data_IF_986452019956
#
_entry.id   IF_986452019956
#
_cell.length_a   1.000
_cell.length_b   1.000
_cell.length_c   1.000
_cell.angle_alpha   90.00
_cell.angle_beta   90.00
_cell.angle_gamma   90.00
#
_symmetry.space_group_name_H-M   'P 1'
#
loop_
_entity.id
_entity.type
_entity.pdbx_description
1 polymer ?
#
# COMPACT_ATOMS: atom_id res chain seq x y z
N UNK A 1 -7.60 3.98 -18.06
CA UNK A 1 -8.65 5.08 -18.14
C UNK A 1 -8.05 6.20 -18.79
N UNK A 2 -9.19 6.79 -19.30
CA UNK A 2 -8.74 8.67 -20.08
C UNK A 2 -7.84 9.35 -18.61
N UNK A 3 -7.07 9.89 -18.40
CA UNK A 3 -7.11 10.96 -17.69
C UNK A 3 -7.92 11.71 -17.10
N UNK A 4 -8.08 12.24 -17.53
CA UNK A 4 -10.06 13.12 -17.39
C UNK A 4 -11.15 12.57 -16.54
N UNK A 5 -10.97 11.00 -16.86
CA UNK A 5 -11.67 10.50 -16.00
C UNK A 5 -11.53 9.93 -14.67
N UNK A 6 -9.85 9.70 -14.57
CA UNK A 6 -9.20 9.69 -13.43
C UNK A 6 -10.06 10.10 -12.02
N UNK A 7 -10.31 11.48 -12.39
CA UNK A 7 -11.01 12.09 -10.95
C UNK A 7 -12.06 11.34 -10.25
N UNK A 8 -12.97 11.11 -11.33
CA UNK A 8 -14.55 10.57 -10.91
C UNK A 8 -14.17 8.83 -10.52
N UNK A 9 -13.82 8.29 -11.97
CA UNK A 9 -13.34 6.65 -11.91
C UNK A 9 -13.04 6.86 -10.51
N UNK A 10 -11.65 6.88 -10.38
CA UNK A 10 -11.14 6.51 -9.23
C UNK A 10 -11.72 6.48 -7.63
N UNK A 11 -12.62 7.24 -7.42
CA UNK A 11 -13.88 7.37 -6.58
C UNK A 11 -14.23 6.25 -6.52
N UNK A 12 -15.10 5.96 -7.49
CA UNK A 12 -16.07 4.59 -7.85
C UNK A 12 -15.13 3.71 -7.75
N UNK A 13 -14.19 3.55 -8.07
CA UNK A 13 -13.41 1.79 -8.42
C UNK A 13 -13.07 1.13 -6.67
N UNK A 14 -12.74 2.72 -5.90
CA UNK A 14 -12.01 2.82 -4.44
C UNK A 14 -13.22 2.67 -3.53
N UNK A 15 -14.83 2.51 -4.00
CA UNK A 15 -16.30 2.77 -3.11
C UNK A 15 -15.86 3.92 -2.31
N UNK A 16 -15.44 4.98 -2.87
CA UNK A 16 -15.80 5.95 -1.71
C UNK A 16 -17.27 6.50 -1.86
N UNK A 17 -17.99 5.97 -2.31
CA UNK A 17 -19.94 6.15 -2.63
C UNK A 17 -20.49 5.43 -2.24
N UNK A 18 -21.18 5.31 -1.78
CA UNK A 18 -22.53 4.56 -1.65
C UNK A 18 -22.99 4.08 -3.18
N UNK A 19 -23.23 3.03 -3.74
CA UNK A 19 -24.12 2.22 -4.66
C UNK A 19 -25.09 2.92 -5.23
N UNK A 20 -26.18 3.42 -4.06
CA UNK A 20 -27.65 4.36 -4.01
C UNK A 20 -26.83 5.33 -4.53
N UNK A 21 -25.93 6.26 -4.04
CA UNK A 21 -26.16 7.82 -4.37
C UNK A 21 -26.18 8.10 -5.94
N UNK A 22 -26.66 9.07 -6.31
CA UNK A 22 -27.03 9.71 -7.49
C UNK A 22 -25.26 10.54 -7.93
N UNK A 23 -25.54 11.34 -9.06
CA UNK A 23 -24.11 12.10 -8.92
C UNK A 23 -24.43 13.38 -8.20
N UNK A 24 -25.65 13.84 -7.74
CA UNK A 24 -25.61 15.32 -6.84
C UNK A 24 -25.15 14.93 -5.17
N UNK A 25 -25.44 13.67 -4.81
CA UNK A 25 -25.66 13.29 -3.44
C UNK A 25 -23.96 13.14 -3.23
N UNK A 26 -23.54 12.29 -4.67
CA UNK A 26 -21.91 12.24 -4.23
C UNK A 26 -20.85 12.97 -4.48
N UNK A 27 -21.45 14.49 -4.64
CA UNK A 27 -20.83 15.46 -4.45
C UNK A 27 -20.75 15.93 -3.62
N UNK A 28 -21.82 16.27 -2.87
CA UNK A 28 -22.07 16.58 -1.78
C UNK A 28 -21.56 15.74 -0.70
N UNK A 29 -21.82 14.76 -0.51
CA UNK A 29 -20.90 13.97 0.05
C UNK A 29 -19.33 13.99 0.09
N UNK A 30 -18.81 14.39 -0.65
CA UNK A 30 -17.57 14.37 -0.99
C UNK A 30 -17.29 16.16 -0.91
N UNK A 31 -18.06 16.97 -0.73
CA UNK A 31 -17.85 18.26 -0.49
C UNK A 31 -17.70 17.99 1.46
N UNK A 32 -18.70 17.62 1.82
CA UNK A 32 -18.49 17.47 3.15
C UNK A 32 -17.22 16.55 3.56
N UNK A 33 -17.24 15.66 2.75
CA UNK A 33 -15.46 15.04 3.72
C UNK A 33 -14.20 15.71 2.99
N UNK A 34 -14.19 16.64 2.48
CA UNK A 34 -13.32 17.98 2.19
C UNK A 34 -13.30 18.46 2.96
N UNK A 35 -14.42 19.26 3.28
CA UNK A 35 -14.16 20.28 4.41
C UNK A 35 -14.32 20.09 5.92
N UNK A 36 -14.56 18.36 5.75
CA UNK A 36 -13.95 17.37 7.09
C UNK A 36 -12.54 17.93 7.26
N UNK A 37 -11.86 16.92 6.47
CA UNK A 37 -10.23 16.99 5.95
C UNK A 37 -9.46 18.16 6.63
N UNK A 38 -10.18 19.12 5.88
CA UNK A 38 -9.43 20.72 6.08
C UNK A 38 -9.72 20.78 7.68
N UNK A 39 -10.90 20.98 8.54
CA UNK A 39 -10.98 21.02 10.12
C UNK A 39 -9.87 20.03 10.56
N UNK A 40 -9.74 18.77 9.89
CA UNK A 40 -8.88 18.18 10.68
C UNK A 40 -7.64 18.39 10.27
N UNK A 41 -7.22 18.72 9.30
CA UNK A 41 -5.65 18.99 8.89
C UNK A 41 -5.62 20.55 9.68
N UNK A 42 -6.03 21.21 10.09
CA UNK A 42 -5.92 22.52 10.59
C UNK A 42 -5.83 22.54 12.53
N UNK A 43 -6.45 21.44 12.72
CA UNK A 43 -6.31 21.01 14.11
C UNK A 43 -5.16 20.26 14.38
N UNK A 44 -4.66 19.64 14.12
CA UNK A 44 -3.65 18.80 14.12
C UNK A 44 -1.95 19.70 14.34
N UNK A 45 -2.44 20.69 12.86
CA UNK A 45 -1.26 21.65 13.00
C UNK A 45 -1.14 22.72 13.74
N UNK A 46 -2.24 23.13 14.37
CA UNK A 46 -2.16 23.93 15.60
C UNK A 46 -1.95 23.09 16.77
N UNK A 47 -2.07 22.04 16.63
CA UNK A 47 -1.55 21.27 18.32
C UNK A 47 0.01 20.83 17.77
N UNK A 48 0.35 20.65 16.91
CA UNK A 48 2.12 20.45 16.81
C UNK A 48 2.47 21.82 16.49
N UNK A 49 1.95 22.99 16.14
CA UNK A 49 2.41 24.45 16.67
C UNK A 49 2.85 24.72 18.01
N UNK A 50 1.86 24.44 18.72
CA UNK A 50 1.85 24.04 20.30
C UNK A 50 2.59 23.16 20.89
N UNK A 51 3.39 22.70 20.22
CA UNK A 51 4.04 21.32 21.16
C UNK A 51 3.18 20.26 21.67
N UNK A 52 2.11 19.64 21.42
CA UNK A 52 0.76 18.53 22.06
C UNK A 52 1.20 17.90 21.68
N UNK A 53 2.01 17.15 21.05
CA UNK A 53 2.03 15.76 20.11
C UNK A 53 2.63 14.73 21.04
N UNK A 54 1.97 13.83 21.07
CA UNK A 54 2.73 12.42 21.62
C UNK A 54 3.40 12.36 20.70
N UNK A 55 4.68 11.38 21.97
CA UNK A 55 5.67 10.74 21.09
C UNK A 55 5.48 9.99 19.76
N UNK A 56 4.38 9.06 20.01
CA UNK A 56 3.99 8.44 18.68
C UNK A 56 3.54 9.00 17.51
N UNK A 57 2.90 10.14 17.95
CA UNK A 57 2.37 11.34 16.77
C UNK A 57 3.42 11.53 16.10
N UNK A 58 4.77 12.18 16.91
CA UNK A 58 5.92 12.62 16.31
C UNK A 58 6.57 12.02 15.32
N UNK A 59 6.87 10.90 15.76
CA UNK A 59 7.81 9.78 15.25
C UNK A 59 6.80 9.33 13.45
N UNK A 60 5.58 9.33 13.99
CA UNK A 60 4.48 9.17 13.14
C UNK A 60 4.99 9.44 11.38
N UNK A 61 4.65 11.48 11.69
CA UNK A 61 4.74 12.38 11.03
C UNK A 61 6.14 12.43 10.66
N UNK A 62 7.26 12.49 11.25
CA UNK A 62 8.97 12.57 11.18
C UNK A 62 8.86 11.74 9.95
N UNK A 63 8.08 10.21 9.69
CA UNK A 63 8.93 9.29 9.15
C UNK A 63 7.74 9.78 7.77
N UNK A 64 6.93 10.02 7.75
CA UNK A 64 6.22 10.82 6.55
C UNK A 64 6.60 11.86 6.15
N UNK A 65 7.56 12.67 6.75
CA UNK A 65 8.12 14.07 6.20
C UNK A 65 9.57 13.53 5.37
N UNK A 66 10.15 12.26 5.74
CA UNK A 66 11.27 11.88 5.24
C UNK A 66 10.63 10.84 3.87
N UNK A 67 9.97 10.26 3.94
CA UNK A 67 9.25 9.68 3.05
C UNK A 67 8.67 10.29 1.26
N UNK A 68 7.94 11.87 1.67
CA UNK A 68 7.12 12.39 1.09
C UNK A 68 8.68 13.55 0.34
N UNK A 69 9.39 13.92 1.19
CA UNK A 69 10.63 14.55 0.28
C UNK A 69 11.58 13.32 -0.65
N UNK A 70 11.34 12.50 -0.83
CA UNK A 70 12.11 11.06 -1.83
C UNK A 70 11.07 10.62 -2.74
N UNK A 71 9.86 10.70 -2.25
CA UNK A 71 8.80 10.51 -3.11
C UNK A 71 8.39 10.98 -4.67
N UNK A 72 8.73 10.16 -5.77
CA UNK A 72 8.36 11.07 -6.92
C UNK A 72 8.96 11.87 -7.22
N UNK A 73 10.38 12.72 -7.28
CA UNK A 73 10.96 13.92 -7.45
C UNK A 73 10.99 14.05 -9.57
N UNK A 74 10.94 12.59 -9.50
CA UNK A 74 11.65 12.46 -11.45
C UNK A 74 10.09 12.87 -12.30
N UNK A 75 9.20 12.83 -11.36
CA UNK A 75 7.66 12.81 -12.03
C UNK A 75 7.34 14.39 -12.21
N UNK A 76 7.01 15.16 -13.28
CA UNK A 76 6.77 16.85 -13.58
C UNK A 76 5.68 16.91 -12.57
N UNK A 77 4.91 16.58 -12.34
CA UNK A 77 3.83 16.41 -11.06
C UNK A 77 4.53 17.02 -9.63
N UNK A 78 5.54 16.47 -9.58
CA UNK A 78 6.22 16.77 -8.27
C UNK A 78 7.69 17.34 -8.29
N UNK A 79 8.07 17.20 -9.63
CA UNK A 79 9.13 18.56 -10.04
C UNK A 79 8.76 19.92 -10.23
N UNK A 80 7.83 20.12 -10.99
CA UNK A 80 7.80 21.57 -11.01
C UNK A 80 6.92 22.66 -10.05
N UNK A 81 5.80 21.82 -9.60
CA UNK A 81 5.22 22.48 -8.24
C UNK A 81 5.74 22.24 -7.21
N UNK A 82 6.81 21.59 -7.27
CA UNK A 82 7.07 20.23 -6.14
C UNK A 82 6.87 20.91 -4.76
N UNK A 83 7.57 21.81 -4.08
CA UNK A 83 7.05 22.04 -3.10
C UNK A 83 5.50 22.22 -2.16
N UNK A 84 4.85 22.87 -2.94
CA UNK A 84 4.08 23.00 -2.79
C UNK A 84 3.07 21.27 -2.61
N UNK A 85 2.90 20.34 -4.26
CA UNK A 85 3.21 18.83 -4.11
C UNK A 85 3.17 18.25 -2.79
N UNK A 86 4.32 18.55 -2.86
CA UNK A 86 5.30 17.36 -1.91
C UNK A 86 4.48 17.81 -0.29
N UNK A 87 4.48 19.41 -0.07
CA UNK A 87 3.32 19.36 1.45
C UNK A 87 2.51 19.39 1.33
N UNK A 88 1.93 19.22 0.13
CA UNK A 88 0.30 18.33 -0.38
C UNK A 88 0.21 16.97 0.37
N UNK A 89 1.34 16.17 -0.08
CA UNK A 89 1.43 14.88 0.18
C UNK A 89 1.92 14.65 1.76
N UNK A 90 2.39 15.88 2.42
CA UNK A 90 2.83 15.63 3.31
C UNK A 90 1.61 15.94 4.25
N UNK A 91 0.48 16.65 4.46
CA UNK A 91 -0.54 17.35 4.79
C UNK A 91 -1.71 15.70 4.86
N UNK A 92 -1.16 15.39 3.95
CA UNK A 92 -2.86 13.61 3.22
C UNK A 92 -2.28 12.80 4.41
N UNK A 93 -0.72 12.58 4.75
CA UNK A 93 -0.50 11.10 5.26
C UNK A 93 -0.29 11.79 6.85
N UNK A 94 0.47 12.82 7.31
CA UNK A 94 0.38 13.63 8.68
C UNK A 94 -0.96 13.63 9.17
N UNK A 95 -2.30 14.14 8.11
CA UNK A 95 -3.74 13.66 9.13
C UNK A 95 -4.41 12.37 8.37
N UNK A 96 -3.81 11.60 7.82
CA UNK A 96 -3.88 10.22 7.94
C UNK A 96 -3.62 9.60 9.20
N UNK A 97 -2.38 9.50 9.50
CA UNK A 97 -1.15 9.09 10.77
C UNK A 97 -1.91 9.90 11.96
N UNK A 98 -2.52 10.44 12.29
CA UNK A 98 -3.09 11.23 13.28
C UNK A 98 -4.26 11.05 13.99
N UNK A 99 -5.19 10.76 12.94
CA UNK A 99 -6.58 10.27 13.10
C UNK A 99 -6.92 8.89 12.85
N UNK A 100 -5.48 7.90 12.75
CA UNK A 100 -5.88 6.72 12.50
C UNK A 100 -4.66 5.83 13.12
N UNK A 101 -5.00 6.04 14.29
CA UNK A 101 -3.79 6.02 15.28
C UNK A 101 -3.02 4.58 15.24
N UNK A 102 -4.32 3.55 15.45
CA UNK A 102 -3.81 1.85 15.23
C UNK A 102 -2.79 1.41 13.92
N UNK A 103 -2.99 2.29 13.18
CA UNK A 103 -2.07 2.29 11.62
C UNK A 103 -0.71 3.27 11.65
N UNK A 104 -1.27 4.57 12.27
CA UNK A 104 -0.14 5.84 11.84
C UNK A 104 0.00 5.93 10.66
N UNK A 105 1.44 5.79 10.48
CA UNK A 105 2.16 6.10 9.10
C UNK A 105 3.00 5.12 9.11
N UNK A 106 3.28 4.04 8.10
CA UNK A 106 4.12 3.44 7.62
C UNK A 106 4.66 3.06 6.27
N UNK A 107 6.26 2.96 6.48
CA UNK A 107 7.31 3.32 5.49
C UNK A 107 6.72 2.80 3.59
N UNK A 108 6.55 3.67 2.76
CA UNK A 108 5.65 3.19 1.31
C UNK A 108 4.50 3.75 1.11
N UNK A 109 3.82 4.27 2.20
CA UNK A 109 2.56 5.01 2.21
C UNK A 109 2.29 5.93 1.46
N UNK A 110 3.76 7.21 1.38
CA UNK A 110 3.38 7.80 0.38
C UNK A 110 3.53 7.33 -0.46
N UNK A 111 3.92 6.61 -1.18
CA UNK A 111 4.01 6.35 -2.94
C UNK A 111 2.21 5.83 -3.01
N UNK A 112 1.30 5.31 -2.62
CA UNK A 112 0.11 5.03 -2.70
C UNK A 112 -0.77 6.56 -2.53
N UNK A 113 -0.45 7.34 -1.52
CA UNK A 113 -0.93 8.38 -1.65
C UNK A 113 -0.63 9.43 -2.41
N UNK A 114 0.78 9.60 -3.15
CA UNK A 114 1.27 10.26 -4.72
C UNK A 114 0.37 9.85 -5.59
N UNK A 115 0.90 8.29 -6.14
CA UNK A 115 -0.85 8.38 -7.50
C UNK A 115 -2.29 9.33 -7.33
N UNK A 116 -2.71 8.59 -5.77
CA UNK A 116 -3.89 9.42 -5.30
C UNK A 116 -3.88 10.68 -5.69
N UNK A 117 -2.96 11.45 -5.04
CA UNK A 117 -2.61 13.11 -5.02
C UNK A 117 -2.31 13.63 -6.64
N UNK A 118 -1.79 12.85 -7.47
CA UNK A 118 -1.81 13.26 -9.21
C UNK A 118 -3.14 12.60 -9.19
N UNK A 119 -3.93 11.53 -9.31
CA UNK A 119 -4.97 11.49 -10.04
C UNK A 119 -6.02 12.33 -9.38
N UNK A 120 -6.44 12.76 -8.51
CA UNK A 120 -7.37 13.67 -8.11
C UNK A 120 -7.08 15.74 -8.12
N UNK A 121 -5.62 15.51 -8.20
CA UNK A 121 -5.00 16.93 -8.77
C UNK A 121 -5.49 18.07 -6.98
N UNK A 122 -5.94 17.45 -5.96
CA UNK A 122 -6.76 18.20 -5.15
C UNK A 122 -6.43 17.35 -3.48
N UNK A 123 -5.90 18.14 -2.94
CA UNK A 123 -5.57 17.43 -1.41
C UNK A 123 -6.90 17.02 -1.14
N UNK A 124 -7.31 17.51 -0.51
CA UNK A 124 -8.49 16.75 0.21
C UNK A 124 -9.42 15.75 -0.39
N UNK A 125 -9.51 15.96 -1.96
CA UNK A 125 -10.08 14.30 -2.61
C UNK A 125 -9.21 13.55 -2.68
N UNK A 126 -8.23 13.87 -2.48
CA UNK A 126 -6.63 12.65 -2.18
C UNK A 126 -6.97 12.07 -0.95
N UNK A 127 -6.59 12.65 -0.16
CA UNK A 127 -7.28 12.40 1.20
C UNK A 127 -8.42 11.43 1.56
N UNK A 128 -9.77 11.71 0.78
CA UNK A 128 -10.54 10.80 0.91
C UNK A 128 -10.30 9.63 0.10
N UNK A 129 -9.87 9.72 -0.79
CA UNK A 129 -9.31 8.52 -1.59
C UNK A 129 -8.00 7.26 -0.98
N UNK A 130 -7.47 8.13 -0.03
CA UNK A 130 -6.89 7.65 0.87
C UNK A 130 -7.33 6.75 1.61
N UNK A 131 -8.01 7.13 2.54
CA UNK A 131 -9.25 6.84 3.73
C UNK A 131 -9.67 5.19 3.23
N UNK A 132 -10.18 5.67 1.75
CA UNK A 132 -10.79 4.17 1.09
C UNK A 132 -10.21 3.50 0.88
N UNK A 133 -9.04 3.75 -0.03
CA UNK A 133 -7.84 2.62 0.11
C UNK A 133 -7.29 2.09 1.12
N UNK A 134 -6.97 2.98 2.04
CA UNK A 134 -6.43 2.31 3.74
C UNK A 134 -7.44 1.23 4.68
N UNK A 135 -8.67 1.51 3.69
CA UNK A 135 -9.90 0.47 4.95
C UNK A 135 -9.47 -0.56 3.94
N UNK A 136 -8.78 -1.22 2.86
CA UNK A 136 -8.44 -2.17 2.12
C UNK A 136 -7.48 -2.92 3.13
N UNK A 137 -6.15 -1.90 2.43
CA UNK A 137 -5.18 -2.15 2.88
C UNK A 137 -4.40 -2.42 4.52
N UNK A 138 -5.31 -1.78 5.18
CA UNK A 138 -5.01 -1.61 6.75
C UNK A 138 -4.58 -2.99 6.82
N UNK A 139 -4.64 -4.09 6.92
CA UNK A 139 -3.95 -5.07 7.59
C UNK A 139 -2.61 -5.58 6.94
N UNK A 140 -2.52 -5.05 6.06
CA UNK A 140 -1.20 -5.22 5.43
C UNK A 140 0.01 -4.25 6.49
N UNK A 141 -0.67 -3.05 6.93
CA UNK A 141 -0.07 -1.86 7.54
C UNK A 141 -0.28 -2.00 9.02
N UNK A 142 -0.93 -3.37 9.43
CA UNK A 142 -0.93 -3.42 11.31
C UNK A 142 0.22 -3.92 11.87
N UNK A 143 0.78 -3.03 13.00
CA UNK A 143 1.74 -3.27 13.60
C UNK A 143 1.60 -4.51 14.65
N UNK A 144 0.71 -5.09 14.79
CA UNK A 144 0.14 -5.89 16.27
C UNK A 144 -0.16 -7.16 16.03
N UNK A 145 -0.20 -7.62 14.28
CA UNK A 145 -1.05 -8.56 13.97
C UNK A 145 0.33 -9.14 12.64
N UNK A 146 0.90 -10.49 13.15
CA UNK A 146 1.85 -10.82 13.15
C UNK A 146 2.35 -11.07 11.10
N UNK A 147 1.84 -10.03 10.79
CA UNK A 147 2.07 -10.24 9.12
C UNK A 147 1.28 -11.42 8.87
N UNK A 148 -0.07 -11.59 8.67
CA UNK A 148 -0.43 -12.64 8.63
C UNK A 148 -1.35 -12.61 6.86
N UNK A 149 -1.98 -11.82 7.23
CA UNK A 149 -2.25 -11.31 5.44
C UNK A 149 -1.36 -11.42 4.42
N UNK A 150 -0.22 -11.28 4.88
CA UNK A 150 1.39 -10.99 3.92
C UNK A 150 2.16 -12.23 3.62
N UNK A 151 1.91 -13.13 4.65
CA UNK A 151 2.46 -14.49 4.70
C UNK A 151 1.12 -15.18 4.31
N UNK A 152 -0.11 -15.14 4.35
CA UNK A 152 -1.07 -15.90 3.58
C UNK A 152 -0.94 -15.46 1.88
N UNK A 153 -0.89 -13.92 1.61
CA UNK A 153 -0.72 -13.53 -0.05
C UNK A 153 0.56 -14.24 -0.50
N UNK A 154 1.93 -14.58 -0.20
CA UNK A 154 2.66 -15.21 0.20
C UNK A 154 2.29 -16.39 -0.69
N UNK A 155 2.70 -17.42 0.73
CA UNK A 155 1.07 -18.61 0.75
C UNK A 155 1.22 -18.41 -0.64
N UNK A 156 -0.30 -18.26 -0.74
CA UNK A 156 -0.81 -18.31 -2.43
C UNK A 156 -0.71 -18.03 -3.44
N UNK A 157 0.30 -17.20 -2.87
CA UNK A 157 1.71 -16.46 -4.49
C UNK A 157 2.29 -18.22 -4.68
N UNK A 158 2.93 -18.66 -3.28
CA UNK A 158 3.50 -19.99 -4.22
C UNK A 158 2.45 -20.97 -4.38
N UNK A 159 0.94 -21.34 -4.06
CA UNK A 159 0.68 -22.48 -4.28
C UNK A 159 0.12 -22.32 -5.25
N UNK A 160 -0.13 -20.99 -5.98
CA UNK A 160 -0.54 -20.60 -7.50
C UNK A 160 0.62 -21.02 -8.70
N UNK A 161 2.24 -20.92 -8.11
CA UNK A 161 3.41 -21.31 -9.12
C UNK A 161 3.35 -22.46 -9.01
N UNK A 162 3.01 -23.14 -7.93
CA UNK A 162 3.11 -24.85 -7.79
C UNK A 162 2.09 -25.36 -8.79
N UNK A 163 0.74 -24.32 -8.82
CA UNK A 163 -0.33 -25.20 -10.07
C UNK A 163 -0.14 -24.74 -11.50
N UNK A 164 0.41 -23.73 -11.44
CA UNK A 164 0.59 -23.17 -12.96
C UNK A 164 1.58 -23.62 -13.67
N UNK A 165 3.01 -23.69 -13.07
CA UNK A 165 4.50 -24.12 -13.14
C UNK A 165 5.38 -24.37 -12.09
N UNK A 166 4.64 -26.01 -11.89
CA UNK A 166 5.33 -27.10 -10.85
C UNK A 166 7.14 -27.12 -10.71
N UNK A 167 7.60 -26.97 -11.68
CA UNK A 167 9.07 -27.12 -12.78
C UNK A 167 9.77 -25.72 -12.07
N UNK A 168 9.09 -24.60 -12.08
CA UNK A 168 9.60 -23.38 -11.87
C UNK A 168 10.09 -23.05 -9.99
N UNK A 169 8.75 -23.22 -9.67
CA UNK A 169 8.18 -23.67 -7.95
C UNK A 169 9.10 -24.42 -7.54
N UNK A 170 9.40 -25.57 -8.07
CA UNK A 170 10.85 -26.19 -7.46
C UNK A 170 11.71 -25.98 -7.44
N UNK A 171 12.41 -25.19 -8.30
CA UNK A 171 13.60 -24.39 -8.89
C UNK A 171 13.75 -23.35 -7.76
N UNK A 172 12.56 -22.35 -7.45
CA UNK A 172 12.50 -21.87 -6.70
C UNK A 172 12.68 -21.97 -5.15
N UNK A 173 12.55 -23.57 -4.84
CA UNK A 173 12.54 -24.13 -3.86
C UNK A 173 13.70 -24.59 -3.26
N UNK A 174 14.27 -24.82 -4.40
CA UNK A 174 15.72 -25.45 -4.26
C UNK A 174 16.80 -24.02 -3.86
N UNK A 175 16.36 -23.03 -4.38
CA UNK A 175 17.49 -21.82 -4.17
C UNK A 175 16.34 -21.59 -2.67
N UNK A 176 15.83 -21.66 -1.55
CA UNK A 176 15.23 -21.41 -0.37
C UNK A 176 14.64 -19.68 -1.63
N UNK A 177 13.73 -19.64 -2.16
CA UNK A 177 13.06 -18.88 -2.92
C UNK A 177 11.39 -19.36 -2.70
N UNK A 178 11.36 -20.18 -2.34
CA UNK A 178 9.93 -21.07 -2.34
C UNK A 178 8.51 -20.10 -1.18
N UNK A 179 9.31 -19.35 -0.06
CA UNK A 179 8.20 -18.50 0.53
C UNK A 179 8.17 -16.81 -0.16
N UNK A 180 8.53 -17.04 -1.34
CA UNK A 180 8.01 -15.91 -1.89
C UNK A 180 8.01 -14.08 -1.11
N UNK A 181 9.12 -14.08 -0.16
CA UNK A 181 9.79 -13.21 0.76
C UNK A 181 10.28 -12.22 -0.35
N UNK A 182 10.72 -12.30 -1.61
CA UNK A 182 11.06 -11.48 -2.38
C UNK A 182 9.82 -10.84 -3.50
N UNK A 183 8.95 -10.89 -2.71
CA UNK A 183 7.56 -10.07 -3.17
C UNK A 183 7.10 -9.08 -2.26
N UNK A 184 7.53 -9.01 -1.17
CA UNK A 184 6.95 -8.62 0.00
C UNK A 184 6.04 -7.13 -0.51
N UNK A 185 7.79 -6.18 -0.96
CA UNK A 185 7.42 -5.06 -1.61
C UNK A 185 6.20 -4.96 -3.13
N UNK A 186 6.11 -5.87 -3.23
CA UNK A 186 4.93 -5.83 -4.52
C UNK A 186 3.82 -5.90 -4.10
N UNK A 187 3.70 -7.01 -3.20
CA UNK A 187 2.25 -7.05 -2.06
C UNK A 187 1.58 -6.02 -1.05
N UNK A 188 2.66 -5.69 -0.55
CA UNK A 188 2.21 -4.53 0.54
C UNK A 188 2.10 -3.34 -0.11
N UNK A 189 3.15 -3.02 -1.39
CA UNK A 189 2.57 -1.54 -2.34
C UNK A 189 1.39 -1.89 -3.47
N UNK A 190 0.80 -2.97 -4.13
CA UNK A 190 0.25 -3.40 -5.07
C UNK A 190 0.80 -2.77 -6.07
N UNK A 191 1.90 -3.35 -5.97
CA UNK A 191 3.00 -2.88 -7.47
C UNK A 191 3.62 -1.94 -7.61
N UNK A 192 2.73 -0.62 -7.16
CA UNK A 192 3.16 0.62 -8.04
C UNK A 192 4.30 0.75 -7.93
N UNK A 193 5.28 0.39 -7.49
CA UNK A 193 6.73 0.52 -7.51
C UNK A 193 7.63 -0.08 -8.13
N UNK A 194 6.76 -1.35 -8.51
CA UNK A 194 7.94 -2.33 -10.05
C UNK A 194 7.44 -1.11 -11.76
N UNK A 195 6.35 -1.04 -11.97
CA UNK A 195 6.29 -0.15 -13.15
C UNK A 195 6.29 1.64 -12.84
N UNK A 196 6.52 1.76 -14.35
CA UNK A 196 6.75 3.83 -14.48
C UNK A 196 5.38 3.87 -14.17
N UNK A 197 5.35 5.79 -13.36
CA UNK A 197 4.51 6.54 -13.08
C UNK A 197 2.78 5.80 -13.77
N UNK A 198 3.00 6.31 -14.71
CA UNK A 198 2.02 6.00 -15.92
C UNK A 198 1.30 4.46 -16.13
N UNK A 199 2.85 3.60 -15.83
CA UNK A 199 2.16 2.07 -16.04
C UNK A 199 1.44 1.78 -14.62
N UNK A 200 1.81 2.46 -13.77
CA UNK A 200 1.48 1.95 -12.27
C UNK A 200 0.21 2.65 -11.90
N UNK A 201 0.22 3.84 -12.82
CA UNK A 201 -1.78 4.34 -12.40
C UNK A 201 -2.47 3.29 -13.12
N UNK A 202 -2.44 3.03 -14.73
CA UNK A 202 -3.08 2.03 -14.94
C UNK A 202 -2.98 0.04 -14.63
N UNK A 203 -1.86 -0.47 -13.71
CA UNK A 203 -1.68 -1.28 -12.59
C UNK A 203 -3.09 -1.33 -11.37
N UNK A 204 -2.85 0.23 -11.04
CA UNK A 204 -4.16 0.08 -9.82
C UNK A 204 -5.60 0.15 -10.31
N UNK A 205 -6.24 0.60 -11.60
CA UNK A 205 -7.29 0.90 -12.01
C UNK A 205 -7.32 -0.89 -12.47
N UNK A 206 -6.75 -1.75 -13.31
CA UNK A 206 -6.89 -3.03 -13.85
C UNK A 206 -7.30 -3.70 -12.54
N UNK A 207 -6.64 -3.31 -11.18
CA UNK A 207 -6.70 -4.55 -10.29
C UNK A 207 -7.63 -3.98 -9.25
N UNK A 208 -8.27 -2.43 -8.79
CA UNK A 208 -9.73 -1.84 -8.50
C UNK A 208 -10.45 -2.15 -9.38
N UNK A 209 -10.68 -2.46 -10.51
CA UNK A 209 -12.04 -3.01 -11.58
C UNK A 209 -12.18 -4.37 -11.31
N UNK A 210 -10.95 -5.29 -11.46
CA UNK A 210 -10.94 -6.56 -11.41
C UNK A 210 -11.68 -7.03 -9.94
N UNK A 211 -11.69 -6.32 -8.84
CA UNK A 211 -12.13 -6.72 -7.81
C UNK A 211 -13.51 -6.23 -7.78
N UNK A 212 -13.82 -5.42 -8.46
CA UNK A 212 -15.44 -4.76 -8.62
C UNK A 212 -15.85 -5.78 -9.66
N UNK A 213 -15.52 -6.25 -10.34
CA UNK A 213 -15.78 -7.73 -11.54
C UNK A 213 -16.10 -8.82 -10.47
N UNK A 214 -15.03 -9.17 -9.89
CA UNK A 214 -15.30 -10.13 -9.01
C UNK A 214 -16.65 -10.38 -8.09
N UNK A 215 -16.67 -9.50 -7.06
CA UNK A 215 -17.07 -9.11 -6.69
C UNK A 215 -18.57 -9.25 -6.84
N UNK A 216 -19.28 -9.47 -8.26
CA UNK A 216 -20.52 -9.42 -8.48
C UNK A 216 -20.81 -11.08 -8.61
N UNK A 217 -20.18 -11.83 -8.52
CA UNK A 217 -20.31 -13.45 -8.04
C UNK A 217 -20.11 -13.86 -7.36
N UNK A 218 -18.89 -13.31 -6.24
CA UNK A 218 -18.48 -13.46 -4.81
C UNK A 218 -18.79 -12.19 -4.26
N UNK A 219 -19.45 -12.02 -3.16
CA UNK A 219 -19.67 -10.70 -2.60
C UNK A 219 -18.78 -10.70 -1.65
N UNK A 220 -18.12 -11.51 -0.95
CA UNK A 220 -16.84 -11.50 0.08
C UNK A 220 -15.73 -10.77 -0.57
N UNK A 221 -15.24 -10.64 -1.81
CA UNK A 221 -14.45 -9.91 -2.53
C UNK A 221 -14.22 -8.87 -2.29
N UNK A 222 -13.06 -8.64 -1.78
CA UNK A 222 -13.15 -6.86 -1.28
C UNK A 222 -14.23 -6.60 -0.35
N UNK A 223 -14.85 -7.22 0.74
CA UNK A 223 -16.10 -7.01 1.12
C UNK A 223 -15.12 -7.00 2.85
N UNK A 224 -14.30 -7.32 2.60
CA UNK A 224 -13.71 -6.87 4.58
C UNK A 224 -13.44 -5.52 4.33
N UNK A 225 -13.14 -4.54 2.90
CA UNK A 225 -13.01 -3.30 2.61
C UNK A 225 -14.02 -2.19 2.12
N UNK A 226 -15.35 -2.99 2.07
CA UNK A 226 -16.18 -1.72 1.08
C UNK A 226 -17.43 -2.18 1.94
N UNK A 227 -17.83 -2.59 3.30
CA UNK A 227 -18.92 -2.09 3.70
C UNK A 227 -18.87 -2.67 5.22
N UNK A 228 -17.69 -3.59 5.79
CA UNK A 228 -17.49 -3.61 6.98
C UNK A 228 -16.61 -2.80 7.55
N UNK A 229 -17.38 -1.64 8.64
CA UNK A 229 -16.97 -0.38 8.92
C UNK A 229 -17.49 1.21 8.15
N UNK A 230 -18.49 0.98 8.30
CA UNK A 230 -18.90 2.73 8.57
C UNK A 230 -18.44 2.87 10.02
N UNK A 231 -18.09 1.90 10.75
CA UNK A 231 -18.14 2.28 12.39
C UNK A 231 -16.68 2.03 12.26
N UNK A 232 -15.70 2.64 12.03
CA UNK A 232 -14.51 3.81 12.07
C UNK A 232 -15.12 4.84 12.85
N UNK A 233 -16.50 5.22 13.25
CA UNK A 233 -16.35 6.03 13.87
C UNK A 233 -14.70 6.55 14.98
N UNK A 234 -14.45 8.31 14.35
CA UNK A 234 -13.38 8.81 15.06
C UNK A 234 -12.97 8.45 16.14
N UNK A 235 -12.10 7.96 16.38
CA UNK A 235 -10.73 8.33 17.45
C UNK A 235 -10.77 9.40 17.40
N UNK A 236 -11.09 10.36 18.07
CA UNK A 236 -10.48 12.05 18.37
C UNK A 236 -9.46 12.02 18.29
N UNK A 237 -8.73 12.68 17.68
CA UNK A 237 -6.82 12.76 18.13
C UNK A 237 -6.87 13.34 19.16
N UNK A 238 -6.27 12.17 20.03
CA UNK A 238 -5.59 13.15 21.28
C UNK A 238 -4.29 13.55 21.18
N UNK A 239 -4.11 14.55 21.76
CA UNK A 239 -2.93 15.63 21.90
C UNK A 239 -3.03 15.84 23.86
N UNK A 240 -1.26 15.94 23.97
CA UNK A 240 -0.90 15.91 25.19
C UNK A 240 -1.56 17.24 25.45
N UNK A 241 -2.02 17.67 26.94
CA UNK A 241 -2.56 18.82 27.61
C UNK A 241 -1.63 19.94 27.69
N UNK A 242 0.05 19.36 28.09
CA UNK A 242 0.34 20.81 28.22
C UNK A 242 1.76 19.88 27.02
N UNK A 243 2.53 20.82 26.57
CA UNK A 243 3.55 21.57 25.88
C UNK A 243 4.61 20.86 25.92
N UNK A 244 4.79 19.58 25.34
CA UNK A 244 5.43 18.52 25.28
C UNK A 244 7.20 18.93 24.03
N UNK A 245 7.87 19.38 24.13
CA UNK A 245 9.16 19.81 23.23
C UNK A 245 9.50 18.47 22.60
N UNK A 246 9.81 18.94 21.31
CA UNK A 246 10.06 17.92 20.25
C UNK A 246 11.93 18.01 20.70
N UNK A 247 11.88 17.53 21.51
CA UNK A 247 13.61 17.57 21.98
C UNK A 247 14.56 16.63 21.18
N UNK A 248 13.40 15.79 21.11
CA UNK A 248 14.40 14.40 19.91
C UNK A 248 13.95 13.91 18.63
N UNK A 249 13.60 14.92 18.00
CA UNK A 249 13.03 15.23 16.95
C UNK A 249 13.42 16.39 15.92
N UNK A 250 14.50 16.14 14.24
CA UNK A 250 14.44 17.35 13.47
C UNK A 250 12.90 17.94 13.25
N UNK A 251 12.80 19.42 14.01
CA UNK A 251 11.64 19.90 13.51
C UNK A 251 11.98 20.59 12.34
N UNK A 252 13.22 20.70 11.48
CA UNK A 252 13.09 21.75 10.60
C UNK A 252 12.13 21.11 9.31
N UNK A 253 12.52 19.53 8.83
CA UNK A 253 12.19 19.13 7.62
C UNK A 253 10.62 19.25 8.07
N UNK A 254 9.86 19.41 9.19
CA UNK A 254 8.41 19.40 9.17
C UNK A 254 8.17 21.04 9.15
N UNK A 255 9.20 21.65 10.02
CA UNK A 255 8.76 23.07 9.48
C UNK A 255 8.65 23.60 7.86
N UNK A 256 9.90 22.66 7.65
CA UNK A 256 9.86 23.37 6.14
C UNK A 256 8.38 22.60 5.03
N UNK A 257 7.29 21.87 5.43
CA UNK A 257 6.33 21.65 4.99
C UNK A 257 5.16 21.72 5.66
N UNK A 258 5.03 22.24 7.04
CA UNK A 258 3.90 22.46 7.41
C UNK A 258 3.20 23.46 7.32
N UNK A 259 3.56 24.60 6.50
CA UNK A 259 3.43 25.94 6.69
C UNK A 259 3.81 26.97 7.55
N UNK A 260 3.90 28.37 6.97
CA UNK A 260 4.77 29.32 8.00
C UNK A 260 4.33 29.55 9.24
N UNK A 261 2.96 29.72 9.28
CA UNK A 261 2.02 29.94 9.98
C UNK A 261 2.13 28.86 11.33
N UNK A 262 2.35 27.75 11.07
CA UNK A 262 1.86 26.83 11.92
C UNK A 262 3.52 26.11 12.59
N UNK A 263 4.70 26.71 11.88
CA UNK A 263 5.69 26.00 12.31
C UNK A 263 6.16 26.25 14.29
N UNK A 264 6.89 25.42 14.55
CA UNK A 264 6.86 25.02 15.73
C UNK A 264 8.24 25.81 16.03
N UNK A 265 8.56 26.53 16.89
CA UNK A 265 9.70 27.19 17.77
C UNK A 265 10.23 26.61 19.19
N UNK A 266 11.34 26.25 18.79
CA UNK A 266 11.98 25.08 19.89
C UNK A 266 11.95 26.29 21.18
N UNK A 267 11.72 26.11 22.42
CA UNK A 267 12.84 26.88 23.36
C UNK A 267 14.31 27.41 23.00
N UNK A 268 14.37 28.25 23.18
CA UNK A 268 15.91 29.32 23.08
C UNK A 268 16.55 28.75 24.72
N UNK A 269 16.99 27.26 25.15
CA UNK A 269 18.61 26.99 25.59
C UNK A 269 18.40 25.65 25.20
N UNK A 270 20.04 25.38 25.32
CA UNK A 270 21.20 24.62 25.92
C UNK A 270 20.84 23.04 25.88
N UNK A 271 21.02 22.30 24.98
CA UNK A 271 22.13 21.16 24.88
C UNK A 271 22.26 20.89 23.64
N UNK A 272 24.07 20.88 23.22
CA UNK A 272 24.26 20.28 21.81
C UNK A 272 25.63 18.97 22.21
N UNK A 273 24.12 18.20 22.52
CA UNK A 273 24.59 16.95 22.16
C UNK A 273 24.05 15.98 20.83
N UNK A 274 24.78 15.72 19.96
CA UNK A 274 24.51 14.89 18.92
C UNK A 274 23.80 13.63 19.33
N UNK A 275 22.50 13.62 19.55
CA UNK A 275 21.86 12.41 20.06
C UNK A 275 21.64 11.89 18.27
N UNK A 276 22.12 10.72 18.31
CA UNK A 276 21.85 9.30 18.14
C UNK A 276 20.08 9.24 16.81
N UNK A 277 20.27 9.00 15.50
CA UNK A 277 19.44 8.65 15.01
C UNK A 277 19.51 6.83 15.55
N UNK A 278 18.16 6.67 15.57
CA UNK A 278 17.92 5.49 15.89
C UNK A 278 18.29 4.53 14.29
N UNK A 279 19.52 4.08 14.65
CA UNK A 279 19.94 2.94 13.03
C UNK A 279 18.31 2.47 13.40
N UNK A 280 18.43 1.98 11.95
CA UNK A 280 17.11 1.56 11.96
C UNK A 280 17.15 -0.45 12.35
N UNK A 281 16.39 -0.83 13.48
CA UNK A 281 16.34 -2.44 13.94
C UNK A 281 15.99 -2.68 12.81
N UNK A 282 17.83 -2.87 12.45
CA UNK A 282 17.64 -4.50 11.50
C UNK A 282 16.87 -5.09 12.09
N UNK A 283 15.76 -5.58 11.05
CA UNK A 283 15.51 -7.04 11.30
C UNK A 283 16.65 -7.92 11.39
N UNK A 284 16.34 -8.98 12.58
CA UNK A 284 17.37 -9.51 13.07
C UNK A 284 17.86 -10.22 11.55
N UNK A 285 19.29 -10.86 11.53
CA UNK A 285 19.46 -11.72 10.82
C UNK A 285 19.48 -13.02 11.67
N UNK A 286 18.32 -14.03 10.70
CA UNK A 286 17.80 -15.34 11.16
C UNK A 286 19.19 -16.09 10.43
N UNK A 287 20.22 -16.28 10.55
CA UNK A 287 21.17 -16.99 10.66
C UNK A 287 21.16 -18.42 11.44
N UNK A 288 19.84 -18.94 11.39
CA UNK A 288 19.65 -20.08 11.42
C UNK A 288 18.84 -20.89 10.44
N UNK A 289 20.24 -22.58 10.80
CA UNK A 289 20.24 -24.01 9.88
C UNK A 289 18.77 -24.44 9.43
N UNK A 290 18.50 -23.98 8.33
CA UNK A 290 16.80 -24.45 7.77
C UNK A 290 16.51 -25.60 8.27
N UNK A 291 14.98 -25.32 8.21
CA UNK A 291 14.00 -26.27 8.20
C UNK A 291 13.38 -26.22 9.63
N UNK A 292 13.65 -25.12 10.76
CA UNK A 292 12.22 -25.42 11.71
C UNK A 292 11.83 -23.67 11.49
N UNK A 293 10.62 -23.39 11.03
CA UNK A 293 10.48 -21.94 11.47
C UNK A 293 10.12 -21.05 10.62
N UNK A 294 9.69 -21.04 9.20
CA UNK A 294 9.35 -20.50 7.88
C UNK A 294 7.61 -20.61 8.13
N UNK A 295 7.17 -19.23 8.23
CA UNK A 295 5.88 -19.07 8.17
C UNK A 295 5.00 -19.00 7.14
N UNK A 296 5.87 -19.27 5.58
CA UNK A 296 5.43 -19.73 5.00
C UNK A 296 5.49 -21.49 4.56
N UNK A 297 3.96 -22.03 4.32
CA UNK A 297 4.15 -23.79 4.61
C UNK A 297 4.03 -24.04 2.98
N UNK A 298 5.46 -24.27 2.24
CA UNK A 298 5.90 -24.65 0.96
C UNK A 298 5.52 -25.98 0.47
N UNK A 299 3.91 -26.18 -0.24
CA UNK A 299 3.75 -27.40 -0.67
C UNK A 299 3.77 -28.08 -1.90
N UNK A 300 4.20 -29.39 -1.97
CA UNK A 300 5.13 -29.68 -2.84
C UNK A 300 4.19 -29.99 -3.96
N UNK A 301 2.75 -30.06 -3.75
CA UNK A 301 1.67 -30.31 -4.68
C UNK A 301 0.30 -29.72 -4.46
N UNK A 302 -0.08 -29.09 -5.11
CA UNK A 302 -1.32 -28.24 -5.37
C UNK A 302 -2.62 -28.57 -6.49
N UNK A 303 -3.48 -29.36 -5.70
CA UNK A 303 -4.58 -29.67 -6.70
C UNK A 303 -5.74 -28.80 -6.58
N UNK A 304 -5.84 -27.83 -5.64
CA UNK A 304 -6.85 -27.17 -5.70
C UNK A 304 -6.34 -25.63 -5.00
N UNK A 305 -6.46 -24.58 -5.92
CA UNK A 305 -6.54 -22.80 -5.46
C UNK A 305 -7.83 -22.87 -4.88
N UNK A 306 -7.70 -22.10 -3.63
CA UNK A 306 -8.55 -20.82 -2.68
C UNK A 306 -9.81 -20.41 -3.81
N UNK A 307 -10.52 -20.64 -3.08
CA UNK A 307 -11.85 -19.85 -3.48
C UNK A 307 -11.67 -17.80 -3.63
N UNK A 308 -12.27 -17.55 -4.26
CA UNK A 308 -11.63 -16.31 -5.08
C UNK A 308 -11.99 -15.07 -3.75
N UNK A 309 -12.78 -15.41 -2.70
CA UNK A 309 -12.95 -14.89 -1.45
C UNK A 309 -12.05 -14.98 -0.30
N UNK A 310 -11.37 -16.33 -0.05
CA UNK A 310 -10.08 -16.97 0.60
C UNK A 310 -8.59 -16.48 -0.24
N UNK A 311 -9.07 -16.73 -1.69
CA UNK A 311 -7.24 -15.99 -1.85
C UNK A 311 -6.86 -15.03 -2.16
N UNK A 312 -5.91 -14.77 -1.89
CA UNK A 312 -5.04 -13.74 -0.84
C UNK A 312 -5.30 -13.00 0.03
N UNK A 313 -6.76 -13.62 0.80
CA UNK A 313 -7.46 -12.99 1.79
C UNK A 313 -8.63 -12.33 1.54
N UNK A 314 -9.15 -12.75 0.16
CA UNK A 314 -10.48 -12.39 -0.75
C UNK A 314 -10.24 -10.02 -0.71
N UNK A 315 -9.10 -10.13 -0.44
CA UNK A 315 -8.84 -8.63 -0.61
C UNK A 315 -8.53 -8.33 -2.22
N UNK A 316 -7.42 -9.14 -2.48
CA UNK A 316 -7.67 -8.41 -4.01
C UNK A 316 -7.16 -9.60 -4.48
N UNK A 317 -7.29 -10.97 -5.31
CA UNK A 317 -6.98 -12.18 -5.52
C UNK A 317 -6.38 -11.87 -7.05
N UNK A 318 -6.65 -10.90 -8.09
CA UNK A 318 -5.74 -10.79 -9.18
C UNK A 318 -4.39 -10.16 -9.32
N UNK A 319 -4.28 -9.54 -8.25
CA UNK A 319 -3.25 -8.92 -7.65
C UNK A 319 -1.60 -10.23 -7.47
N UNK A 320 -2.50 -11.19 -6.83
CA UNK A 320 -1.20 -12.73 -7.40
C UNK A 320 -1.51 -12.97 -8.58
N UNK A 321 -2.35 -12.98 -9.66
CA UNK A 321 -1.82 -13.27 -10.83
C UNK A 321 -1.06 -12.29 -11.91
N UNK A 322 -1.24 -11.27 -11.11
CA UNK A 322 0.42 -9.86 -11.68
C UNK A 322 1.19 -11.01 -10.98
N UNK A 323 1.33 -10.95 -9.69
CA UNK A 323 2.39 -11.34 -9.36
C UNK A 323 2.95 -12.69 -10.11
N UNK A 324 2.38 -13.69 -10.20
CA UNK A 324 2.31 -14.96 -10.97
C UNK A 324 3.24 -14.98 -12.34
N UNK A 325 2.83 -13.71 -12.94
CA UNK A 325 2.86 -13.12 -14.68
C UNK A 325 3.66 -12.35 -14.49
N UNK A 326 4.33 -11.38 -13.69
CA UNK A 326 5.46 -11.10 -13.46
C UNK A 326 6.96 -12.19 -13.00
N UNK A 327 6.44 -13.14 -12.47
CA UNK A 327 7.81 -14.40 -12.50
C UNK A 327 7.63 -15.03 -13.83
N UNK A 328 6.79 -15.50 -13.99
CA UNK A 328 6.79 -16.26 -15.23
C UNK A 328 7.09 -15.38 -16.66
N UNK A 329 7.49 -14.09 -16.38
CA UNK A 329 7.72 -13.39 -17.59
C UNK A 329 9.30 -13.57 -17.89
N UNK A 330 9.64 -13.95 -16.78
CA UNK A 330 10.98 -14.05 -16.73
C UNK A 330 11.77 -15.66 -15.95
N UNK A 331 11.03 -16.32 -16.52
CA UNK A 331 11.37 -17.81 -16.09
C UNK A 331 12.58 -18.57 -16.32
N UNK A 332 12.52 -18.25 -18.19
CA UNK A 332 13.88 -18.52 -18.74
C UNK A 332 15.43 -17.85 -18.01
N UNK A 333 14.91 -16.84 -17.97
CA UNK A 333 16.19 -16.08 -16.93
C UNK A 333 16.64 -16.44 -15.70
N UNK A 334 15.21 -16.89 -15.30
CA UNK A 334 15.49 -17.26 -13.54
C UNK A 334 16.21 -18.43 -13.79
N UNK A 335 15.69 -19.62 -14.68
CA UNK A 335 16.83 -20.83 -14.87
C UNK A 335 18.03 -20.83 -15.26
N UNK A 336 18.36 -19.59 -15.57
CA UNK A 336 19.83 -19.71 -16.32
C UNK A 336 20.70 -18.31 -15.63
N UNK A 337 20.25 -17.64 -14.64
CA UNK A 337 21.06 -16.68 -13.99
C UNK A 337 20.87 -16.47 -12.70
N UNK A 338 19.95 -17.48 -12.07
CA UNK A 338 19.69 -17.46 -10.28
C UNK A 338 20.26 -18.80 -9.73
N UNK A 339 21.34 -18.36 -8.81
CA UNK A 339 22.31 -19.41 -8.50
C UNK A 339 21.84 -19.39 -6.59
N UNK A 340 21.91 -18.16 -6.50
CA UNK A 340 21.46 -17.84 -5.03
C UNK A 340 20.24 -16.86 -4.17
N UNK A 341 19.91 -16.11 -3.70
CA UNK A 341 18.59 -15.40 -3.52
C UNK A 341 18.69 -14.03 -3.89
N UNK A 342 20.31 -13.73 -3.59
CA UNK A 342 20.64 -12.12 -4.10
C UNK A 342 20.50 -11.91 -5.37
N UNK A 343 20.64 -13.18 -6.63
CA UNK A 343 20.25 -12.83 -8.21
C UNK A 343 18.82 -12.69 -8.37
N UNK A 344 18.23 -13.70 -7.59
CA UNK A 344 16.74 -13.05 -8.24
C UNK A 344 16.62 -11.55 -7.76
N UNK A 345 17.09 -11.14 -6.66
CA UNK A 345 16.28 -10.06 -5.82
C UNK A 345 17.36 -8.79 -7.25
N UNK A 346 18.35 -9.14 -7.41
CA UNK A 346 19.56 -8.11 -8.71
C UNK A 346 18.67 -8.02 -9.70
N UNK A 347 17.73 -9.48 -10.59
CA UNK A 347 16.99 -9.57 -11.55
C UNK A 347 16.12 -8.51 -11.51
N UNK A 348 14.96 -8.76 -10.55
CA UNK A 348 13.85 -7.84 -10.77
C UNK A 348 13.96 -6.32 -10.08
N UNK A 349 15.06 -5.98 -9.55
CA UNK A 349 16.04 -4.79 -9.24
C UNK A 349 16.12 -4.16 -10.81
N UNK A 350 17.09 -4.85 -11.45
CA UNK A 350 17.33 -4.28 -12.72
C UNK A 350 16.44 -4.17 -13.55
N UNK A 351 15.47 -4.50 -13.74
CA UNK A 351 13.66 -4.61 -14.36
C UNK A 351 13.02 -3.61 -14.20
N UNK A 352 13.26 -3.40 -12.49
CA UNK A 352 12.46 -2.36 -12.19
C UNK A 352 12.00 -1.27 -13.14
N UNK A 353 10.58 -0.74 -13.14
CA UNK A 353 10.51 0.20 -14.15
C UNK A 353 10.47 -0.35 -16.08
N UNK A 354 11.08 -1.38 -16.10
CA UNK A 354 11.45 -1.94 -17.34
C UNK A 354 10.41 -3.37 -17.61
N UNK A 355 9.48 -3.74 -17.18
CA UNK A 355 8.97 -4.75 -17.09
C UNK A 355 7.76 -4.79 -18.24
N UNK A 356 7.81 -5.61 -19.13
CA UNK A 356 6.82 -5.56 -19.84
C UNK A 356 4.90 -5.48 -19.53
N UNK A 357 4.57 -4.29 -19.49
CA UNK A 357 3.41 -4.10 -18.45
C UNK A 357 2.06 -5.14 -19.54
N UNK A 358 2.22 -4.95 -21.04
CA UNK A 358 1.25 -5.51 -21.21
C UNK A 358 1.62 -7.39 -21.97
N UNK A 359 2.69 -7.93 -21.79
CA UNK A 359 2.84 -9.58 -21.54
C UNK A 359 2.36 -10.01 -19.91
N UNK A 360 2.44 -9.00 -19.38
CA UNK A 360 2.15 -9.51 -18.00
C UNK A 360 0.92 -9.15 -17.41
N UNK A 361 -0.09 -8.28 -18.08
CA UNK A 361 -1.34 -7.85 -17.93
C UNK A 361 -2.12 -9.20 -18.49
N UNK A 362 -2.13 -9.52 -19.82
CA UNK A 362 -2.42 -10.27 -20.98
C UNK A 362 -2.56 -11.74 -20.01
N UNK A 363 -1.32 -11.82 -19.58
CA UNK A 363 -1.06 -13.34 -18.78
C UNK A 363 -1.85 -13.55 -18.00
N UNK A 364 -1.82 -12.52 -16.78
CA UNK A 364 -2.39 -12.45 -15.56
C UNK A 364 -4.04 -12.41 -15.61
N UNK A 365 -4.71 -11.98 -16.74
CA UNK A 365 -5.96 -12.24 -17.13
C UNK A 365 -6.19 -13.52 -17.56
N UNK A 366 -5.67 -13.86 -18.40
CA UNK A 366 -5.80 -15.37 -18.87
C UNK A 366 -5.99 -15.75 -18.13
N UNK A 367 -4.51 -16.32 -17.63
CA UNK A 367 -4.65 -17.09 -15.84
C UNK A 367 -5.70 -17.13 -15.13
N UNK A 368 -6.39 -15.73 -14.33
CA UNK A 368 -7.40 -15.85 -13.46
C UNK A 368 -8.73 -15.82 -14.40
N UNK A 369 -8.85 -15.91 -15.23
CA UNK A 369 -10.56 -16.00 -15.97
C UNK A 369 -10.11 -17.83 -16.58
N UNK A 370 -9.31 -17.92 -16.48
CA UNK A 370 -9.07 -19.97 -16.27
C UNK A 370 -9.53 -20.58 -15.08
N UNK A 371 -8.84 -19.51 -14.19
CA UNK A 371 -9.41 -20.13 -12.50
C UNK A 371 -10.85 -19.36 -12.21
N UNK A 372 -11.19 -18.28 -12.54
CA UNK A 372 -12.58 -18.18 -11.97
C UNK A 372 -13.97 -19.14 -12.86
N UNK A 373 -13.28 -19.53 -14.27
CA UNK A 373 -14.37 -20.33 -14.87
C UNK A 373 -14.34 -21.73 -13.78
N UNK A 374 -13.09 -22.55 -13.32
CA UNK A 374 -12.81 -23.43 -13.09
C UNK A 374 -13.54 -23.87 -11.05
N UNK A 375 -13.66 -22.17 -10.68
CA UNK A 375 -13.84 -22.23 -9.32
C UNK A 375 -15.34 -22.02 -9.54
N UNK A 376 -16.20 -21.27 -10.57
CA UNK A 376 -17.71 -21.43 -10.55
C UNK A 376 -18.13 -22.69 -11.18
N UNK A 377 -17.32 -23.50 -11.83
CA UNK A 377 -17.89 -24.74 -12.27
C UNK A 377 -17.65 -25.59 -10.64
N UNK A 378 -16.77 -25.61 -10.26
CA UNK A 378 -16.95 -26.23 -8.51
C UNK A 378 -18.19 -25.75 -7.73
N UNK A 379 -18.20 -24.44 -7.90
CA UNK A 379 -19.71 -23.80 -7.07
C UNK A 379 -20.78 -24.23 -7.63
N UNK A 380 -20.86 -24.43 -9.01
CA UNK A 380 -22.07 -25.18 -9.31
C UNK A 380 -22.76 -26.62 -9.16
N UNK A 381 -21.27 -27.56 -9.00
CA UNK A 381 -20.97 -28.77 -8.94
C UNK A 381 -21.66 -28.97 -7.22
N UNK A 382 -21.56 -28.17 -6.14
CA UNK A 382 -22.01 -28.43 -4.69
C UNK A 382 -22.87 -27.70 -4.26
N UNK A 383 -23.82 -26.96 -5.10
CA UNK A 383 -24.71 -26.04 -4.75
C UNK A 383 -26.03 -27.37 -5.35
#
# INVERSE_FOLDING_TARGET
MEPSVRKVGWRILLGVYPPEFDGKERLALLHSKVEKYEKLKEIWKKAYQQGRFTKAQIEAITLACVDVVRTDRCHPFYYNDGKNRVAQLFDILATYAIYHPAIGYHQGMSNLASLLLYAQGNEGMAYVCLCALMKRLTPKFYPQHDQVMMITQMQHLHDLLVFTDYKLAQFLRMHNLGNMFFTERWLLLELIREFPFEHALHIVEVQWASIAMVAQTWPDVGSTALYTQLGIEHCPAVFEEKETHYACCDSNLINSLIGEQFQYKQPSNQSNEPLYCPTQKKCRDVSGSVHEGDPVHMKDWVVELPSPDAMGCGNNPFLLFICLSMILEYSDVIYEEVHEVCDLFHLFQTHNKQHNIWGILNRARSLFDAYLKDQEMKRKCFS
#
